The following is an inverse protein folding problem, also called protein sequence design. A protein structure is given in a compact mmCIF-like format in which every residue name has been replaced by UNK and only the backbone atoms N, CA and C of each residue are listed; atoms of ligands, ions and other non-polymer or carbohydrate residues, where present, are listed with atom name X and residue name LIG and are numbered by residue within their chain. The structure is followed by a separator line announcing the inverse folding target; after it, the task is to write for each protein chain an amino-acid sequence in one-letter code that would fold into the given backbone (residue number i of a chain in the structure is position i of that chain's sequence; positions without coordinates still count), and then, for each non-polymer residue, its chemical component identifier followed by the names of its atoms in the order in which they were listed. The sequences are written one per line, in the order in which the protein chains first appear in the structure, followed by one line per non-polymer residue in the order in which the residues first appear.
data_IF_627089973196
#
_entry.id   IF_627089973196
#
_cell.length_a   1.000
_cell.length_b   1.000
_cell.length_c   1.000
_cell.angle_alpha   90.00
_cell.angle_beta   90.00
_cell.angle_gamma   90.00
#
_symmetry.space_group_name_H-M   'P 1'
#
loop_
_entity.id
_entity.type
_entity.pdbx_description
1 polymer ?
#
# COMPACT_ATOMS: atom_id res chain seq x y z
N UNK A 1 0.00 -7.48 -7.16
CA UNK A 1 -0.63 -8.46 -7.52
C UNK A 1 -1.54 -9.44 -8.54
N UNK A 2 -1.42 -10.29 -9.20
CA UNK A 2 -2.43 -10.63 -10.05
C UNK A 2 -3.95 -10.57 -9.48
N UNK A 3 -4.19 -11.26 -8.31
CA UNK A 3 -5.43 -11.26 -7.31
C UNK A 3 -5.69 -10.58 -6.63
N UNK A 4 -4.82 -9.28 -6.34
CA UNK A 4 -4.82 -8.68 -4.59
C UNK A 4 -4.22 -7.39 -4.50
N UNK A 5 -3.91 -6.10 -4.14
CA UNK A 5 -3.19 -5.19 -3.89
C UNK A 5 -3.02 -4.82 -2.36
N UNK A 6 -2.03 -4.42 -2.53
CA UNK A 6 -1.84 -3.74 -0.90
C UNK A 6 -1.32 -2.37 -1.06
N UNK A 7 -1.94 -1.69 0.08
CA UNK A 7 -2.00 -0.07 -0.54
C UNK A 7 -1.14 0.34 1.23
N UNK A 8 -0.31 1.34 0.96
CA UNK A 8 0.39 2.08 2.03
C UNK A 8 -0.17 3.44 2.23
N UNK A 9 -0.81 4.04 2.83
CA UNK A 9 -1.33 5.57 2.83
C UNK A 9 -1.11 6.43 4.02
N UNK A 10 -1.01 7.23 3.71
CA UNK A 10 -1.41 8.17 4.73
C UNK A 10 -2.48 9.43 4.31
N UNK A 11 -3.42 8.97 5.14
CA UNK A 11 -4.66 9.86 4.79
C UNK A 11 -4.78 11.63 4.60
N UNK A 12 -5.21 12.54 4.23
CA UNK A 12 -5.28 14.33 4.30
C UNK A 12 -6.57 14.19 5.65
N UNK A 13 -6.20 15.16 5.96
CA UNK A 13 -7.79 15.80 6.84
C UNK A 13 -9.12 15.44 6.59
N UNK A 14 -9.08 16.36 5.09
CA UNK A 14 -10.11 15.90 4.46
C UNK A 14 -11.09 13.98 4.35
N UNK A 15 -9.89 13.22 4.03
CA UNK A 15 -9.98 12.16 4.15
C UNK A 15 -10.38 11.50 5.70
N UNK A 16 -9.63 11.67 6.72
CA UNK A 16 -10.11 11.32 7.62
C UNK A 16 -10.93 11.79 8.50
N UNK A 17 -11.83 12.60 8.07
CA UNK A 17 -13.27 13.29 8.53
C UNK A 17 -14.40 12.00 8.02
N UNK A 18 -15.49 12.00 8.65
CA UNK A 18 -16.65 11.72 8.54
C UNK A 18 -17.64 11.78 7.72
N UNK A 19 -18.27 10.73 7.16
CA UNK A 19 -19.12 11.04 6.32
C UNK A 19 -20.30 11.34 6.91
N UNK A 20 -21.14 12.80 6.63
CA UNK A 20 -22.20 13.16 7.52
C UNK A 20 -23.52 12.95 6.24
N UNK A 21 -24.58 11.83 6.83
CA UNK A 21 -26.08 11.32 5.82
C UNK A 21 -26.97 12.05 6.72
N UNK A 22 -27.55 12.78 6.08
CA UNK A 22 -28.86 13.54 6.61
C UNK A 22 -28.59 14.03 8.40
N UNK A 23 -27.56 14.97 8.09
CA UNK A 23 -27.46 15.41 9.39
C UNK A 23 -26.69 14.64 10.62
N UNK A 24 -26.87 13.53 10.43
CA UNK A 24 -26.18 12.27 11.33
C UNK A 24 -24.63 12.17 10.70
N UNK A 25 -23.60 11.78 11.44
CA UNK A 25 -22.73 11.90 11.72
C UNK A 25 -22.26 10.09 11.21
N UNK A 26 -21.84 9.46 10.57
CA UNK A 26 -22.01 7.76 10.39
C UNK A 26 -20.30 7.48 10.86
N UNK A 27 -20.33 5.91 10.92
CA UNK A 27 -18.98 5.52 11.95
C UNK A 27 -18.08 5.18 10.53
N UNK A 28 -18.29 5.68 8.82
CA UNK A 28 -17.12 6.02 7.98
C UNK A 28 -16.69 7.22 7.95
N UNK A 29 -15.39 6.78 7.27
CA UNK A 29 -14.54 7.99 6.63
C UNK A 29 -14.45 8.05 5.23
N UNK A 30 -14.91 9.56 4.74
CA UNK A 30 -14.24 9.69 3.79
C UNK A 30 -13.73 9.08 2.74
N UNK A 31 -12.25 8.45 3.45
CA UNK A 31 -11.34 8.03 2.83
C UNK A 31 -11.75 6.57 2.11
N UNK A 32 -12.48 6.05 3.16
CA UNK A 32 -13.15 4.95 2.97
C UNK A 32 -14.60 4.41 1.61
N UNK A 33 -15.24 6.08 1.39
CA UNK A 33 -15.99 5.73 0.80
C UNK A 33 -15.48 6.23 -0.32
N UNK A 34 -14.39 7.05 -0.41
CA UNK A 34 -13.78 6.99 -1.90
C UNK A 34 -12.81 5.33 -2.23
N UNK A 35 -12.47 4.92 -1.25
CA UNK A 35 -11.91 3.71 -1.76
C UNK A 35 -13.36 2.74 -2.33
N UNK A 36 -13.99 2.76 -1.71
CA UNK A 36 -15.35 1.85 -2.20
C UNK A 36 -16.11 2.54 -3.68
N UNK A 37 -15.92 3.62 -3.83
CA UNK A 37 -16.08 4.32 -5.52
C UNK A 37 -15.05 3.78 -6.08
N UNK A 38 -13.93 3.82 -5.82
CA UNK A 38 -12.80 3.89 -6.59
C UNK A 38 -12.67 2.04 -7.52
N UNK A 39 -13.07 1.31 -6.05
CA UNK A 39 -13.13 0.02 -6.59
C UNK A 39 -14.82 -0.71 -7.31
N UNK A 40 -15.58 0.21 -6.98
CA UNK A 40 -16.55 0.39 -7.77
C UNK A 40 -16.49 0.47 -9.37
N UNK A 41 -16.05 1.99 -9.09
CA UNK A 41 -15.75 2.02 -10.76
C UNK A 41 -14.52 1.14 -11.34
N UNK A 42 -13.78 0.84 -11.31
CA UNK A 42 -12.72 -0.11 -12.11
C UNK A 42 -13.85 -1.28 -11.97
N UNK A 43 -14.43 -2.13 -10.98
CA UNK A 43 -15.28 -2.92 -11.37
C UNK A 43 -16.42 -3.05 -12.64
N UNK A 44 -16.68 -1.71 -12.90
CA UNK A 44 -17.93 -1.67 -14.00
C UNK A 44 -16.82 -1.73 -15.17
N UNK A 45 -15.73 -0.60 -14.75
CA UNK A 45 -15.32 -0.54 -16.39
C UNK A 45 -14.41 -2.36 -17.07
N UNK A 46 -14.05 -3.16 -15.83
CA UNK A 46 -13.48 -4.50 -15.97
C UNK A 46 -14.92 -5.30 -16.71
N UNK A 47 -16.35 -5.22 -16.06
CA UNK A 47 -17.22 -5.81 -16.67
C UNK A 47 -17.87 -5.36 -18.29
N UNK A 48 -17.67 -4.21 -18.15
CA UNK A 48 -17.85 -3.85 -19.38
C UNK A 48 -16.82 -4.40 -20.77
N UNK A 49 -15.42 -4.17 -20.32
CA UNK A 49 -14.52 -4.66 -21.21
C UNK A 49 -14.64 -6.07 -21.74
N UNK A 50 -15.04 -7.07 -20.28
CA UNK A 50 -15.17 -8.24 -20.70
C UNK A 50 -16.39 -9.00 -21.34
N UNK A 51 -17.42 -8.40 -21.15
CA UNK A 51 -18.61 -7.96 -21.41
C UNK A 51 -19.82 -9.19 -20.18
N UNK A 52 -19.45 -9.04 -18.88
CA UNK A 52 -19.49 -9.80 -17.98
C UNK A 52 -20.40 -9.19 -16.84
N UNK A 53 -21.10 -9.53 -15.65
CA UNK A 53 -21.37 -8.63 -14.96
C UNK A 53 -20.92 -9.03 -13.05
N UNK A 54 -21.46 -8.75 -12.02
CA UNK A 54 -20.88 -9.59 -11.07
C UNK A 54 -19.84 -8.59 -10.10
N UNK A 55 -19.49 -9.22 -8.83
CA UNK A 55 -18.13 -8.61 -8.31
C UNK A 55 -17.32 -9.21 -8.60
N UNK A 56 -16.19 -7.96 -8.75
CA UNK A 56 -14.47 -8.54 -9.33
C UNK A 56 -14.02 -8.49 -7.97
N UNK A 57 -13.77 -7.63 -6.98
CA UNK A 57 -13.11 -7.94 -5.33
C UNK A 57 -13.97 -8.71 -4.54
N UNK A 58 -13.35 -9.10 -3.88
CA UNK A 58 -13.75 -9.94 -2.17
C UNK A 58 -14.85 -8.72 -1.74
N UNK A 59 -15.37 -9.35 -0.82
CA UNK A 59 -16.43 -8.07 0.16
C UNK A 59 -15.67 -8.13 1.39
N UNK A 60 -15.24 -6.56 1.22
CA UNK A 60 -14.31 -5.95 2.39
C UNK A 60 -13.06 -5.88 2.45
N UNK A 61 -12.52 -4.58 2.09
CA UNK A 61 -11.23 -4.45 2.44
C UNK A 61 -10.79 -4.79 3.75
N UNK A 62 -9.57 -4.94 3.85
CA UNK A 62 -8.99 -5.33 5.04
C UNK A 62 -8.07 -3.95 5.45
N UNK A 63 -8.02 -2.93 6.42
CA UNK A 63 -7.43 -2.01 6.95
C UNK A 63 -6.79 -1.95 8.21
N UNK A 64 -5.43 -1.42 8.43
CA UNK A 64 -4.84 -1.29 9.65
C UNK A 64 -3.65 -0.47 9.67
N UNK A 65 -4.30 0.77 10.90
CA UNK A 65 -3.36 1.62 11.59
C UNK A 65 -2.52 1.18 11.89
N UNK A 66 -1.16 1.63 10.94
CA UNK A 66 0.41 1.66 11.26
C UNK A 66 1.06 2.33 12.09
N UNK A 67 0.26 3.40 13.17
CA UNK A 67 0.35 4.26 14.18
C UNK A 67 0.24 3.64 15.65
N UNK A 68 -0.63 2.88 15.53
CA UNK A 68 -0.97 2.41 16.48
C UNK A 68 -0.27 1.14 17.36
N UNK A 69 0.20 0.40 16.25
CA UNK A 69 1.92 -0.34 16.74
C UNK A 69 2.96 0.44 17.39
N UNK A 70 3.11 0.17 18.71
CA UNK A 70 4.24 -0.04 19.84
C UNK A 70 5.64 0.25 18.94
N UNK A 71 6.18 1.59 18.44
CA UNK A 71 7.34 1.39 17.52
C UNK A 71 8.23 0.98 18.43
N UNK A 72 9.12 -0.10 18.23
CA UNK A 72 10.05 -0.71 18.58
C UNK A 72 11.36 0.53 18.11
N UNK A 73 11.35 1.79 18.81
CA UNK A 73 11.93 2.93 18.76
C UNK A 73 13.39 2.22 18.89
N UNK A 74 14.39 1.12 17.78
CA UNK A 74 16.10 2.02 18.05
C UNK A 74 16.18 2.93 16.37
N UNK A 75 17.42 3.87 16.98
CA UNK A 75 17.39 4.53 15.69
C UNK A 75 18.34 3.72 14.57
N UNK A 76 18.14 2.71 14.36
CA UNK A 76 18.94 2.46 12.87
C UNK A 76 18.11 0.52 12.89
N UNK A 77 17.25 -0.04 13.87
CA UNK A 77 17.21 -1.52 13.45
C UNK A 77 15.98 -1.67 12.47
N UNK A 78 15.93 -2.93 11.80
CA UNK A 78 15.03 -3.73 10.75
C UNK A 78 13.61 -3.86 11.50
N UNK A 79 13.28 -3.52 12.56
CA UNK A 79 12.23 -4.11 13.46
C UNK A 79 11.20 -2.58 13.70
N UNK A 80 11.39 -1.57 12.86
CA UNK A 80 10.13 -0.72 12.67
C UNK A 80 8.96 -1.40 11.75
N UNK A 81 7.75 -1.18 12.49
CA UNK A 81 6.45 -2.07 11.60
C UNK A 81 5.93 -1.03 10.13
N UNK A 82 6.42 -0.18 10.45
CA UNK A 82 6.00 0.78 9.26
C UNK A 82 6.84 0.24 7.98
N UNK A 83 8.35 0.51 8.14
CA UNK A 83 9.09 0.20 7.43
C UNK A 83 9.34 -1.50 6.69
N UNK A 84 8.93 -2.40 7.58
CA UNK A 84 8.53 -4.03 7.79
C UNK A 84 7.38 -3.98 6.60
N UNK A 85 6.61 -3.03 7.23
CA UNK A 85 5.38 -2.82 6.33
C UNK A 85 5.90 -2.64 4.87
N UNK A 86 6.08 -1.47 4.30
CA UNK A 86 6.75 -0.95 3.25
C UNK A 86 7.45 -2.04 2.51
N UNK A 87 8.56 -3.08 3.22
CA UNK A 87 9.41 -3.80 1.98
C UNK A 87 8.08 -5.14 1.68
N UNK A 88 7.10 -5.66 2.69
CA UNK A 88 6.48 -6.59 2.30
C UNK A 88 5.65 -6.27 1.70
N UNK A 89 5.34 -5.23 0.71
CA UNK A 89 4.21 -4.59 0.20
C UNK A 89 5.39 -4.91 -1.63
N UNK A 90 6.26 -4.67 -0.85
CA UNK A 90 6.87 -4.51 -2.76
C UNK A 90 7.80 -5.59 -3.17
N UNK A 91 8.25 -6.36 -1.66
CA UNK A 91 8.63 -8.08 -2.08
C UNK A 91 7.66 -8.77 -2.72
N UNK A 92 6.66 -9.02 -2.02
CA UNK A 92 5.25 -9.52 -2.54
C UNK A 92 5.63 -10.21 -3.60
N UNK A 93 5.70 -9.49 -5.41
CA UNK A 93 5.97 -9.99 -6.53
C UNK A 93 7.27 -10.78 -6.31
N UNK A 94 8.02 -11.10 -5.96
CA UNK A 94 9.38 -11.20 -5.73
C UNK A 94 9.14 -12.78 -5.22
N UNK A 95 8.56 -12.74 -4.07
CA UNK A 95 8.15 -14.04 -3.17
C UNK A 95 6.87 -14.60 -3.93
N UNK A 96 6.17 -14.48 -4.77
CA UNK A 96 5.26 -14.55 -5.80
C UNK A 96 6.00 -15.00 -6.93
N UNK A 97 7.21 -15.20 -7.37
CA UNK A 97 7.40 -15.41 -8.49
C UNK A 97 7.38 -14.62 -10.07
N UNK A 98 7.03 -13.44 -9.94
CA UNK A 98 6.23 -12.71 -11.07
C UNK A 98 7.50 -11.55 -11.54
N UNK A 99 8.21 -11.51 -10.52
CA UNK A 99 9.58 -10.76 -10.79
C UNK A 99 10.71 -11.26 -10.54
N UNK A 100 11.90 -10.97 -11.24
CA UNK A 100 13.38 -11.89 -10.29
C UNK A 100 13.78 -10.76 -10.00
N UNK A 101 13.54 -9.11 -10.30
CA UNK A 101 13.79 -7.71 -9.43
C UNK A 101 12.83 -7.17 -9.15
N UNK A 102 12.74 -6.14 -8.51
CA UNK A 102 11.76 -5.38 -7.90
C UNK A 102 11.53 -4.23 -8.58
N UNK A 103 12.95 -3.55 -9.22
CA UNK A 103 12.66 -2.64 -10.42
C UNK A 103 12.08 -2.78 -11.73
N UNK A 104 12.33 -4.39 -12.20
CA UNK A 104 11.50 -4.23 -13.30
C UNK A 104 9.83 -5.14 -13.17
N UNK A 105 8.80 -4.54 -11.53
CA UNK A 105 7.53 -5.12 -11.76
C UNK A 105 6.82 -3.94 -11.60
N UNK A 106 6.19 -3.37 -13.04
CA UNK A 106 5.93 -2.20 -13.45
C UNK A 106 4.66 -1.69 -12.99
N UNK A 107 4.19 -3.06 -11.33
CA UNK A 107 2.87 -2.67 -10.95
C UNK A 107 3.08 -2.46 -9.71
N UNK A 108 3.72 -1.91 -9.08
CA UNK A 108 4.30 -1.48 -7.58
C UNK A 108 4.63 0.11 -7.46
N UNK A 109 5.43 0.74 -6.98
CA UNK A 109 5.98 1.82 -6.43
C UNK A 109 7.21 1.74 -6.60
N UNK A 110 7.77 0.72 -6.63
CA UNK A 110 9.28 0.43 -6.50
C UNK A 110 10.27 0.85 -7.50
N UNK A 111 10.20 0.80 -8.94
CA UNK A 111 10.75 1.45 -9.74
C UNK A 111 11.09 2.92 -9.76
N UNK A 112 9.95 3.77 -8.74
CA UNK A 112 10.09 4.88 -8.47
C UNK A 112 11.24 5.47 -7.56
N UNK A 113 10.94 4.38 -6.67
CA UNK A 113 12.34 4.68 -5.47
C UNK A 113 13.70 4.24 -6.22
N UNK A 114 13.47 3.36 -6.53
CA UNK A 114 14.68 3.11 -7.48
C UNK A 114 15.27 4.23 -8.78
N UNK A 115 14.69 4.85 -8.82
CA UNK A 115 14.99 6.12 -9.93
C UNK A 115 15.15 5.66 -11.36
N UNK A 116 14.49 4.51 -12.07
CA UNK A 116 14.10 4.33 -12.94
C UNK A 116 13.25 4.82 -13.73
N UNK A 117 12.09 5.56 -13.22
CA UNK A 117 10.72 5.99 -12.99
C UNK A 117 10.99 7.11 -12.70
N UNK A 118 9.71 8.10 -13.35
CA UNK A 118 9.83 9.50 -12.37
C UNK A 118 8.14 10.25 -12.78
N UNK A 119 7.55 8.20 -12.44
CA UNK A 119 5.95 8.38 -11.76
C UNK A 119 5.22 9.61 -10.75
N UNK A 120 4.26 10.05 -11.30
CA UNK A 120 3.66 10.62 -9.86
C UNK A 120 3.01 9.92 -8.95
N UNK A 121 2.81 8.12 -9.27
CA UNK A 121 1.96 7.27 -8.71
C UNK A 121 2.28 7.23 -6.77
N UNK A 122 2.85 7.94 -6.23
CA UNK A 122 3.07 8.43 -4.77
C UNK A 122 4.00 9.11 -4.56
N UNK A 123 4.03 9.81 -3.28
CA UNK A 123 4.52 11.13 -2.78
C UNK A 123 6.25 10.05 -2.45
N UNK A 124 6.78 9.90 -2.76
CA UNK A 124 8.26 9.56 -2.74
C UNK A 124 9.07 10.09 -1.56
N UNK A 125 9.24 11.63 -1.62
CA UNK A 125 9.72 12.16 -0.66
C UNK A 125 9.10 12.20 0.83
N UNK A 126 7.81 12.15 0.96
CA UNK A 126 7.31 11.86 2.27
C UNK A 126 7.35 10.81 2.64
N UNK A 127 7.34 9.24 1.53
CA UNK A 127 7.41 7.90 2.08
C UNK A 127 8.85 7.57 2.58
N UNK A 128 10.03 8.41 1.76
CA UNK A 128 11.42 8.39 2.37
C UNK A 128 11.01 9.00 3.17
N UNK A 129 10.93 10.12 3.77
CA UNK A 129 11.21 10.83 5.32
C UNK A 129 10.49 9.98 6.51
N UNK A 130 9.39 9.19 6.25
CA UNK A 130 8.32 8.58 7.06
C UNK A 130 9.19 6.94 7.29
N UNK A 131 9.71 6.40 6.29
CA UNK A 131 10.67 5.26 6.44
C UNK A 131 11.90 5.33 6.90
N UNK A 132 12.72 6.45 6.73
CA UNK A 132 14.18 6.63 6.70
C UNK A 132 14.82 6.02 5.93
N UNK A 133 14.65 5.85 4.34
CA UNK A 133 14.85 5.09 3.69
C UNK A 133 15.52 5.83 2.51
N UNK A 134 16.89 5.46 2.06
CA UNK A 134 17.52 6.88 1.03
C UNK A 134 17.79 5.79 -0.41
N UNK A 135 17.85 6.45 -1.44
CA UNK A 135 18.01 6.37 -2.92
C UNK A 135 19.03 4.82 -2.80
N UNK A 136 20.21 4.86 -1.59
CA UNK A 136 20.88 4.22 -1.89
C UNK A 136 20.60 2.85 -1.51
N UNK A 137 19.64 2.51 -0.30
CA UNK A 137 19.10 1.57 0.00
C UNK A 137 18.15 1.05 -1.05
N UNK A 138 17.56 1.53 -2.06
CA UNK A 138 16.54 1.49 -2.93
C UNK A 138 17.27 0.46 -4.21
N UNK A 139 18.40 1.43 -4.58
CA UNK A 139 19.56 0.09 -5.37
C UNK A 139 19.93 -1.34 -4.47
N UNK A 140 20.31 -1.07 -3.54
CA UNK A 140 21.18 -1.91 -2.25
C UNK A 140 20.29 -2.99 -1.96
N UNK A 141 19.24 -3.75 -2.88
CA UNK A 141 17.63 -4.69 -2.34
C UNK A 141 17.99 -5.77 -1.36
N UNK A 142 19.97 -6.30 -1.78
CA UNK A 142 20.03 -7.29 -1.13
C UNK A 142 19.80 -7.33 0.44
N UNK A 143 19.99 -6.59 0.66
CA UNK A 143 19.76 -6.54 2.85
C UNK A 143 18.41 -6.06 3.07
N UNK A 144 17.35 -5.30 2.12
CA UNK A 144 15.77 -4.99 2.51
C UNK A 144 15.15 -6.86 2.42
N UNK A 145 14.63 -7.12 3.79
CA UNK A 145 14.00 -7.99 3.70
C UNK A 145 13.18 -7.57 4.95
N UNK A 146 11.68 -7.80 4.85
CA UNK A 146 11.06 -7.52 5.94
C UNK A 146 11.45 -8.95 6.65
N UNK A 147 11.21 -8.29 8.40
CA UNK A 147 11.57 -8.92 9.67
C UNK A 147 9.89 -10.31 9.39
N UNK A 148 10.00 -11.70 9.29
CA UNK A 148 9.05 -12.47 9.20
C UNK A 148 8.11 -12.68 10.82
N UNK A 149 8.66 -11.95 11.63
CA UNK A 149 8.02 -11.95 13.08
C UNK A 149 7.02 -10.94 13.13
N UNK A 150 7.68 -9.79 12.56
CA UNK A 150 6.39 -8.57 12.59
C UNK A 150 5.98 -8.65 11.32
N UNK A 151 5.56 -9.86 10.20
CA UNK A 151 4.86 -9.92 8.87
C UNK A 151 3.36 -10.60 9.24
N UNK A 152 3.16 -11.40 10.22
CA UNK A 152 2.12 -12.22 10.64
C UNK A 152 0.76 -11.64 10.74
N UNK A 153 0.86 -10.60 11.32
CA UNK A 153 0.35 -9.02 11.53
C UNK A 153 -0.31 -8.57 10.54
N UNK A 154 -0.19 -8.68 9.49
CA UNK A 154 -0.49 -7.91 7.68
C UNK A 154 -1.12 -8.73 6.39
N UNK A 155 -1.75 -10.46 7.74
CA UNK A 155 -2.66 -11.42 6.52
C UNK A 155 -3.90 -11.08 7.76
#
# INVERSE_FOLDING_TARGET
MPNHFHFMLQPNEEGCKPIVLKEKITHLQNLSKAMGKTLSSYTQAINVQNNTTGNLFQKKTKAKCLTDETIIQSGYAVNDYLVNCFLYIHINPLKANLTDELKKWPYSSWPDYYGLRNDNLCNQAKAKQKIGLNEIDFKNTTYLQPDKKIIPLLL
#
